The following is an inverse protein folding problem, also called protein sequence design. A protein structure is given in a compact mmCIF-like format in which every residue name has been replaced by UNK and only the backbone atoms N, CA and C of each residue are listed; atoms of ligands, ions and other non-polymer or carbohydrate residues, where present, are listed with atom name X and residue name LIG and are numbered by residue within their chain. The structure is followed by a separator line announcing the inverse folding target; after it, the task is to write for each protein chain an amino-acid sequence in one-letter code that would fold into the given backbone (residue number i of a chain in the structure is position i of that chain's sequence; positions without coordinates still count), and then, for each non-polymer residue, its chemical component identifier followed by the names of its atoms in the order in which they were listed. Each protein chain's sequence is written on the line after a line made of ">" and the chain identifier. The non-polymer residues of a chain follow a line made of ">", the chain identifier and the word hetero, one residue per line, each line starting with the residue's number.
data_IF_064491551571
#
_entry.id   IF_064491551571
#
_cell.length_a   1.000
_cell.length_b   1.000
_cell.length_c   1.000
_cell.angle_alpha   90.00
_cell.angle_beta   90.00
_cell.angle_gamma   90.00
#
_symmetry.space_group_name_H-M   'P 1'
#
loop_
_entity.id
_entity.type
_entity.pdbx_description
1 polymer ?
#
# COMPACT_ATOMS: atom_id res chain seq x y z
N UNK A 1 -29.22 45.49 -14.37
CA UNK A 1 -28.17 44.89 -13.21
C UNK A 1 -28.48 43.08 -13.01
N UNK A 2 -30.02 43.23 -13.18
CA UNK A 2 -30.41 41.56 -12.96
C UNK A 2 -29.87 40.25 -13.79
N UNK A 3 -29.65 40.79 -15.19
CA UNK A 3 -29.00 40.06 -16.17
C UNK A 3 -27.46 39.61 -16.25
N UNK A 4 -26.62 40.55 -15.19
CA UNK A 4 -25.63 40.45 -15.00
C UNK A 4 -24.94 39.32 -13.91
N UNK A 5 -26.00 39.38 -12.88
CA UNK A 5 -26.09 38.14 -11.49
C UNK A 5 -26.52 37.37 -12.66
N UNK A 6 -27.19 36.68 -13.11
CA UNK A 6 -27.77 35.26 -14.04
C UNK A 6 -26.61 34.75 -14.53
N UNK A 7 -26.01 35.50 -15.56
CA UNK A 7 -24.67 35.11 -16.37
C UNK A 7 -23.12 34.66 -15.33
N UNK A 8 -23.44 35.50 -14.23
CA UNK A 8 -22.17 34.71 -13.12
C UNK A 8 -22.54 33.69 -12.74
N UNK A 9 -24.30 33.59 -12.35
CA UNK A 9 -24.66 32.14 -11.42
C UNK A 9 -24.18 30.99 -12.24
N UNK A 10 -24.57 31.00 -13.82
CA UNK A 10 -24.93 30.03 -15.07
C UNK A 10 -23.25 29.62 -15.00
N UNK A 11 -22.28 30.65 -15.02
CA UNK A 11 -20.59 30.41 -15.36
C UNK A 11 -20.14 29.59 -14.10
N UNK A 12 -20.55 29.92 -12.89
CA UNK A 12 -20.15 28.96 -11.49
C UNK A 12 -20.53 27.67 -11.83
N UNK A 13 -21.90 27.86 -11.83
CA UNK A 13 -22.42 26.21 -12.24
C UNK A 13 -21.69 25.98 -12.85
N UNK A 14 -21.42 25.86 -14.09
CA UNK A 14 -20.99 25.32 -15.36
C UNK A 14 -19.50 24.93 -14.79
N UNK A 15 -18.63 25.84 -14.25
CA UNK A 15 -17.38 25.35 -13.59
C UNK A 15 -17.33 24.56 -12.71
N UNK A 16 -18.46 24.41 -11.41
CA UNK A 16 -18.84 23.51 -10.77
C UNK A 16 -19.21 21.94 -11.21
N UNK A 17 -19.58 22.00 -12.39
CA UNK A 17 -19.93 20.99 -13.29
C UNK A 17 -18.91 20.57 -13.76
N UNK A 18 -17.99 20.98 -14.60
CA UNK A 18 -16.57 20.68 -15.30
C UNK A 18 -15.98 20.24 -14.30
N UNK A 19 -15.58 20.92 -13.07
CA UNK A 19 -14.83 20.18 -11.85
C UNK A 19 -15.56 18.81 -11.63
N UNK A 20 -16.77 18.43 -11.15
CA UNK A 20 -17.19 17.12 -10.84
C UNK A 20 -16.98 16.16 -11.82
N UNK A 21 -17.00 16.77 -12.91
CA UNK A 21 -16.66 15.67 -14.18
C UNK A 21 -15.33 15.28 -14.66
N UNK A 22 -14.19 16.30 -13.92
CA UNK A 22 -12.48 15.90 -14.07
C UNK A 22 -12.79 14.76 -12.53
N UNK A 23 -13.21 15.08 -11.31
CA UNK A 23 -13.15 14.37 -10.57
C UNK A 23 -13.71 13.12 -10.85
N UNK A 24 -14.87 12.86 -11.47
CA UNK A 24 -15.38 11.82 -11.87
C UNK A 24 -14.14 10.91 -12.91
N UNK A 25 -13.62 11.59 -13.83
CA UNK A 25 -12.73 11.11 -14.52
C UNK A 25 -11.16 10.83 -14.11
N UNK A 26 -10.72 11.51 -13.46
CA UNK A 26 -9.72 10.74 -12.59
C UNK A 26 -9.62 9.77 -11.68
N UNK A 27 -11.31 9.25 -11.10
CA UNK A 27 -11.39 8.06 -10.30
C UNK A 27 -11.90 7.13 -11.34
N UNK A 28 -12.03 7.19 -12.11
CA UNK A 28 -12.56 6.62 -13.53
C UNK A 28 -10.65 6.05 -14.72
N UNK A 29 -9.93 6.60 -14.21
CA UNK A 29 -8.41 6.50 -14.73
C UNK A 29 -7.99 5.52 -14.40
N UNK A 30 -8.20 5.06 -12.99
CA UNK A 30 -7.57 4.03 -12.38
C UNK A 30 -7.88 2.65 -12.55
N UNK A 31 -8.88 2.26 -13.51
CA UNK A 31 -9.74 1.54 -14.00
C UNK A 31 -9.10 0.64 -14.67
N UNK A 32 -8.32 0.83 -15.01
CA UNK A 32 -7.71 -0.46 -16.54
C UNK A 32 -6.10 -0.02 -16.49
N UNK A 33 -5.52 -0.49 -15.14
CA UNK A 33 -3.81 -1.27 -15.18
C UNK A 33 -4.51 -2.85 -15.12
N UNK A 34 -4.32 -3.29 -16.85
CA UNK A 34 -4.52 -4.66 -17.38
C UNK A 34 -3.41 -6.17 -16.71
N UNK A 35 -3.01 -5.40 -15.65
CA UNK A 35 -1.70 -6.06 -15.39
C UNK A 35 -1.42 -6.27 -14.04
N UNK A 36 -2.74 -7.50 -13.57
CA UNK A 36 -3.41 -8.06 -11.91
C UNK A 36 -2.12 -9.43 -12.34
N UNK A 37 -0.72 -8.84 -11.48
CA UNK A 37 0.46 -9.49 -11.33
C UNK A 37 0.63 -9.58 -10.16
N UNK A 38 0.98 -10.96 -9.72
CA UNK A 38 0.94 -11.46 -8.60
C UNK A 38 2.19 -10.61 -8.05
N UNK A 39 1.62 -10.16 -6.49
CA UNK A 39 2.95 -9.20 -6.22
C UNK A 39 3.52 -10.22 -5.03
N UNK A 40 4.67 -9.56 -5.07
CA UNK A 40 6.02 -10.42 -4.93
C UNK A 40 5.79 -10.80 -3.27
N UNK A 41 6.06 -12.34 -2.86
CA UNK A 41 5.85 -12.35 -1.52
C UNK A 41 7.43 -12.04 -1.22
N UNK A 42 7.65 -11.46 0.39
CA UNK A 42 8.76 -11.08 1.39
C UNK A 42 8.41 -11.50 2.52
N UNK A 43 9.91 -11.15 3.28
CA UNK A 43 10.00 -11.89 4.14
C UNK A 43 8.95 -11.37 5.62
N UNK A 44 8.07 -11.91 6.60
CA UNK A 44 7.83 -11.13 7.70
C UNK A 44 8.71 -9.94 8.27
N UNK A 45 9.94 -10.78 8.33
CA UNK A 45 10.79 -9.91 9.65
C UNK A 45 10.27 -10.15 10.66
N UNK A 46 11.51 -10.01 11.55
CA UNK A 46 11.39 -10.74 13.05
C UNK A 46 10.78 -9.15 14.03
N UNK A 47 10.08 -8.61 13.45
CA UNK A 47 9.16 -7.78 14.33
C UNK A 47 7.70 -7.74 13.94
N UNK A 48 7.05 -8.71 13.27
CA UNK A 48 5.92 -8.85 13.22
C UNK A 48 4.94 -9.22 14.72
N UNK A 49 4.14 -8.45 15.51
CA UNK A 49 3.67 -8.41 16.54
C UNK A 49 2.39 -8.15 17.03
N UNK A 50 1.22 -8.56 17.75
CA UNK A 50 -0.05 -7.94 18.32
C UNK A 50 -0.23 -6.78 17.03
N UNK A 51 -1.01 -7.77 16.02
CA UNK A 51 -1.76 -6.62 14.95
C UNK A 51 -2.95 -6.83 14.71
N UNK A 52 -3.37 -7.28 15.78
CA UNK A 52 -5.27 -7.59 16.07
C UNK A 52 -5.81 -6.47 16.05
N UNK A 53 -4.94 -5.41 16.82
CA UNK A 53 -5.79 -4.40 16.75
C UNK A 53 -6.61 -3.79 15.31
N UNK A 54 -7.91 -3.32 15.73
CA UNK A 54 -8.01 -2.57 14.33
C UNK A 54 -8.55 -1.15 14.40
N UNK A 55 -7.73 -0.09 13.53
CA UNK A 55 -7.36 0.79 13.53
C UNK A 55 -7.01 1.78 12.52
N UNK A 56 -7.80 2.78 12.04
CA UNK A 56 -7.30 3.35 10.84
C UNK A 56 -6.29 4.36 10.71
N UNK A 57 -6.15 4.57 11.74
CA UNK A 57 -5.00 6.00 12.48
C UNK A 57 -3.89 4.98 13.29
N UNK A 58 -2.98 4.31 12.85
CA UNK A 58 -1.86 3.82 13.28
C UNK A 58 -0.79 4.42 14.40
N UNK A 59 -0.66 5.63 13.97
CA UNK A 59 0.26 6.14 14.74
C UNK A 59 0.48 6.59 15.56
N UNK A 60 -0.71 6.46 16.57
CA UNK A 60 -0.70 6.96 18.34
C UNK A 60 -0.02 7.84 18.50
N UNK A 61 1.41 8.06 19.17
CA UNK A 61 1.81 9.08 20.36
C UNK A 61 3.45 9.91 19.00
N UNK A 62 3.36 8.82 18.15
CA UNK A 62 4.73 9.20 16.98
C UNK A 62 4.40 9.62 16.04
N UNK A 63 5.67 11.10 16.56
CA UNK A 63 6.00 11.85 15.75
C UNK A 63 6.95 12.04 14.21
N UNK A 64 5.82 12.44 12.86
CA UNK A 64 6.22 12.02 11.60
C UNK A 64 5.64 12.73 10.72
N UNK A 65 6.26 13.00 9.21
CA UNK A 65 5.56 13.47 8.11
C UNK A 65 3.96 12.30 8.11
N UNK A 66 2.54 12.37 8.33
CA UNK A 66 1.51 12.44 8.24
C UNK A 66 1.26 11.48 6.48
N UNK A 67 1.11 10.10 6.41
CA UNK A 67 1.30 9.49 5.10
C UNK A 67 0.03 8.76 5.39
N UNK A 68 -1.22 8.93 4.26
CA UNK A 68 -2.41 8.35 4.27
C UNK A 68 -2.13 7.16 3.05
N UNK A 69 -2.22 5.89 3.39
CA UNK A 69 -1.94 4.76 2.07
C UNK A 69 -3.47 4.31 2.00
N UNK A 70 -3.63 4.00 0.76
CA UNK A 70 -4.91 3.51 0.03
C UNK A 70 -4.10 2.00 -0.54
N UNK A 71 -4.55 0.93 -0.32
CA UNK A 71 -4.58 -0.62 -0.44
C UNK A 71 -5.35 -0.69 -1.08
N UNK A 72 -5.31 -1.45 -2.21
CA UNK A 72 -6.27 -2.33 -3.46
C UNK A 72 -5.82 -3.15 -3.46
N UNK A 73 -6.58 -4.38 -2.78
CA UNK A 73 -6.87 -5.95 -2.87
C UNK A 73 -7.48 -6.65 -3.67
N UNK A 74 -6.67 -7.26 -4.75
CA UNK A 74 -7.11 -8.10 -5.79
C UNK A 74 -6.71 -9.33 -5.69
N UNK A 75 -7.83 -10.30 -5.89
CA UNK A 75 -7.54 -11.63 -6.63
C UNK A 75 -6.61 -11.76 -8.04
N UNK A 76 -5.90 -12.31 -8.16
CA UNK A 76 -5.01 -12.84 -8.54
C UNK A 76 -5.24 -13.93 -9.90
N UNK A 77 -6.11 -14.29 -9.30
CA UNK A 77 -6.83 -15.19 -10.54
C UNK A 77 -7.69 -14.60 -11.64
N UNK A 78 -8.59 -13.74 -11.01
CA UNK A 78 -10.06 -12.66 -11.21
C UNK A 78 -10.03 -11.66 -11.69
N UNK A 79 -8.48 -11.19 -11.51
CA UNK A 79 -7.83 -9.62 -11.10
C UNK A 79 -9.21 -8.71 -10.80
N UNK A 80 -10.36 -9.18 -9.43
CA UNK A 80 -11.25 -8.52 -8.91
C UNK A 80 -10.89 -8.13 -7.69
N UNK A 81 -11.46 -7.18 -7.07
CA UNK A 81 -11.12 -6.44 -5.27
C UNK A 81 -12.17 -7.63 -4.45
N UNK A 82 -11.14 -8.02 -3.39
CA UNK A 82 -11.51 -9.24 -2.33
C UNK A 82 -12.01 -8.15 -1.55
N UNK A 83 -13.38 -8.00 -1.30
CA UNK A 83 -14.27 -7.48 -0.11
C UNK A 83 -13.22 -8.27 1.52
N UNK A 84 -13.83 -7.89 2.90
CA UNK A 84 -13.29 -8.63 3.80
C UNK A 84 -11.80 -8.99 4.14
N UNK A 85 -10.93 -8.72 3.06
CA UNK A 85 -9.39 -8.83 3.02
C UNK A 85 -9.04 -8.26 4.70
N UNK A 86 -8.85 -8.77 5.42
CA UNK A 86 -7.78 -8.61 6.37
C UNK A 86 -6.16 -8.25 5.77
N UNK A 87 -6.31 -6.29 6.09
CA UNK A 87 -4.83 -6.15 5.70
C UNK A 87 -4.26 -5.51 6.78
N UNK A 88 -3.28 -6.17 7.96
CA UNK A 88 -2.39 -5.81 8.60
C UNK A 88 -1.25 -5.02 8.08
N UNK A 89 -1.14 -4.09 8.84
CA UNK A 89 0.11 -3.06 8.43
C UNK A 89 0.72 -3.17 9.65
N UNK A 90 2.65 -2.78 9.37
CA UNK A 90 3.66 -2.65 10.64
C UNK A 90 4.76 -1.63 9.73
N UNK A 91 5.12 -0.31 10.43
CA UNK A 91 6.64 -0.30 10.21
C UNK A 91 7.24 0.34 11.71
N UNK A 92 8.43 0.70 11.38
CA UNK A 92 9.33 1.58 12.17
C UNK A 92 9.09 3.00 12.43
N UNK A 93 9.13 3.80 13.40
CA UNK A 93 8.89 5.02 13.47
C UNK A 93 9.76 5.94 12.68
N UNK A 94 10.13 6.98 12.75
CA UNK A 94 11.05 8.13 12.18
C UNK A 94 12.57 7.40 12.47
N UNK A 95 12.68 7.38 13.71
CA UNK A 95 13.56 7.00 14.69
C UNK A 95 13.90 5.55 14.30
N UNK A 96 13.64 4.40 13.38
CA UNK A 96 13.90 3.27 12.99
C UNK A 96 13.38 2.15 13.96
N UNK A 97 12.52 2.39 14.83
CA UNK A 97 12.65 1.94 16.36
C UNK A 97 10.68 1.32 16.08
N UNK A 98 10.44 -0.20 16.25
CA UNK A 98 9.68 -0.76 15.78
C UNK A 98 9.02 -1.10 17.71
N UNK A 99 7.65 -0.56 17.98
CA UNK A 99 6.52 -1.30 18.90
C UNK A 99 6.99 -2.51 19.54
N UNK A 100 6.91 -2.67 20.23
CA UNK A 100 7.14 -3.59 21.35
C UNK A 100 8.86 -4.17 20.97
N UNK A 101 9.81 -3.70 20.45
CA UNK A 101 11.08 -4.30 19.89
C UNK A 101 11.44 -2.89 19.92
N UNK A 102 11.74 -1.66 20.98
CA UNK A 102 12.35 -0.45 21.21
C UNK A 102 13.79 -0.75 20.93
N UNK A 103 14.06 -1.81 21.80
CA UNK A 103 15.98 -1.83 21.96
C UNK A 103 16.24 -2.68 20.78
N UNK A 104 15.31 -3.96 19.96
CA UNK A 104 15.79 -4.32 19.08
C UNK A 104 16.73 -3.72 17.93
N UNK A 105 16.37 -2.44 17.54
CA UNK A 105 16.82 -1.74 16.51
C UNK A 105 17.84 -1.48 17.20
N UNK A 106 18.41 -1.02 18.31
CA UNK A 106 19.75 -1.09 18.52
C UNK A 106 21.13 -1.91 19.05
N UNK A 107 20.57 -3.24 18.22
CA UNK A 107 21.72 -3.84 18.46
C UNK A 107 22.01 -4.09 20.18
N UNK A 108 21.50 -3.87 20.59
CA UNK A 108 21.36 -4.35 22.47
C UNK A 108 21.25 -6.09 22.26
N UNK A 109 22.09 -6.66 22.99
CA UNK A 109 21.55 -7.96 23.60
C UNK A 109 21.02 -8.33 24.56
N UNK A 110 19.95 -9.47 24.07
CA UNK A 110 18.63 -9.51 24.82
C UNK A 110 17.85 -8.55 24.66
N UNK A 111 17.20 -7.71 23.81
CA UNK A 111 16.46 -6.20 23.86
C UNK A 111 14.94 -6.55 24.70
N UNK A 112 15.23 -5.45 25.63
CA UNK A 112 13.65 -5.72 26.40
C UNK A 112 12.79 -5.64 25.10
N UNK A 113 11.10 -6.35 25.64
CA UNK A 113 10.26 -6.07 25.15
C UNK A 113 9.28 -5.25 25.96
N UNK A 114 8.39 -4.13 24.96
CA UNK A 114 7.16 -3.49 25.95
C UNK A 114 6.24 -3.78 25.00
N UNK A 115 5.15 -3.20 25.93
CA UNK A 115 3.68 -3.37 24.87
C UNK A 115 3.19 -2.01 24.86
N UNK A 116 4.04 -1.71 24.14
CA UNK A 116 3.85 -0.48 22.64
C UNK A 116 2.94 -0.91 21.71
N UNK A 117 2.76 -0.21 20.96
CA UNK A 117 1.40 -0.66 19.88
C UNK A 117 1.35 -0.02 18.68
N UNK A 118 2.32 1.05 18.94
CA UNK A 118 2.51 2.63 17.71
C UNK A 118 2.81 1.74 16.09
N UNK A 119 2.58 2.24 15.24
CA UNK A 119 2.95 2.05 13.76
C UNK A 119 2.41 0.45 13.87
N UNK A 120 1.50 -0.10 13.90
CA UNK A 120 0.64 -1.79 13.71
C UNK A 120 -0.85 -1.30 13.64
N UNK A 121 -1.63 -1.77 12.41
CA UNK A 121 -3.08 -2.19 12.67
C UNK A 121 -3.31 -3.25 11.65
N UNK A 122 -4.68 -3.55 11.72
CA UNK A 122 -5.37 -4.38 11.05
C UNK A 122 -7.17 -3.89 10.62
N UNK A 123 -7.16 -3.90 9.44
CA UNK A 123 -8.76 -3.25 8.49
C UNK A 123 -9.03 -4.03 7.70
N UNK A 124 -10.48 -4.10 7.60
CA UNK A 124 -10.65 -5.14 6.13
C UNK A 124 -10.68 -4.19 5.35
N UNK A 125 -10.95 -4.52 4.25
CA UNK A 125 -11.32 -4.21 3.31
C UNK A 125 -12.71 -3.66 2.79
N UNK A 126 -13.31 -2.86 1.85
CA UNK A 126 -14.54 -2.56 1.79
C UNK A 126 -14.97 -3.20 0.45
N UNK A 127 -16.14 -3.29 -0.04
CA UNK A 127 -17.02 -3.95 -1.07
C UNK A 127 -15.84 -3.61 -2.42
N UNK A 128 -15.48 -2.86 -2.16
CA UNK A 128 -14.04 -2.57 -3.64
C UNK A 128 -12.79 -2.69 -3.29
N UNK A 129 -12.64 -3.55 -2.09
CA UNK A 129 -11.31 -4.16 -2.12
C UNK A 129 -10.56 -3.09 -1.48
N UNK A 130 -10.64 -1.61 -1.20
CA UNK A 130 -10.23 -0.39 -0.82
C UNK A 130 -9.96 -0.84 0.63
N UNK A 131 -9.13 -0.92 1.44
CA UNK A 131 -8.32 -0.40 2.62
C UNK A 131 -7.63 0.88 2.83
N UNK A 132 -8.09 2.20 3.62
CA UNK A 132 -7.05 2.69 4.03
C UNK A 132 -6.98 3.20 5.73
N UNK A 133 -5.15 3.04 5.35
CA UNK A 133 -4.38 3.40 6.73
C UNK A 133 -4.03 5.15 6.95
N UNK A 134 -4.19 5.49 8.12
CA UNK A 134 -3.25 6.86 8.51
C UNK A 134 -1.77 6.57 9.29
N UNK A 135 -0.99 6.76 8.67
CA UNK A 135 0.16 6.56 9.52
C UNK A 135 1.02 7.70 9.51
N UNK A 136 2.39 7.66 9.61
CA UNK A 136 3.53 8.61 9.38
C UNK A 136 4.13 7.97 8.20
N UNK A 137 5.28 8.78 7.66
CA UNK A 137 6.08 8.00 6.68
C UNK A 137 7.40 7.56 7.69
N UNK A 138 7.77 6.48 7.33
CA UNK A 138 8.66 5.43 8.09
C UNK A 138 10.16 5.62 8.12
N UNK A 139 10.91 5.67 9.07
CA UNK A 139 12.44 5.75 9.05
C UNK A 139 13.22 4.50 8.63
N UNK A 140 14.42 4.31 9.20
CA UNK A 140 15.17 3.15 8.44
C UNK A 140 15.74 2.51 9.53
N UNK A 141 16.69 1.43 9.29
CA UNK A 141 17.33 0.73 10.38
C UNK A 141 18.15 -0.06 9.57
N UNK A 142 19.55 -0.38 10.52
CA UNK A 142 20.81 -0.70 9.70
C UNK A 142 20.45 -2.18 8.83
N UNK A 143 20.83 -1.89 7.88
CA UNK A 143 21.04 -2.98 6.52
C UNK A 143 19.81 -2.83 5.79
N UNK A 144 18.62 -1.87 6.12
CA UNK A 144 17.30 -1.88 5.36
C UNK A 144 16.74 -0.81 5.07
N UNK A 145 16.36 -0.86 3.98
CA UNK A 145 16.10 0.59 3.20
C UNK A 145 14.91 0.76 3.70
N UNK A 146 14.07 2.19 3.60
CA UNK A 146 12.75 2.47 4.15
C UNK A 146 11.32 1.65 3.22
N UNK A 147 10.83 1.19 4.18
CA UNK A 147 9.55 -0.04 3.82
C UNK A 147 8.91 -0.05 5.30
N UNK A 148 7.64 -0.21 4.57
CA UNK A 148 6.59 -0.73 5.53
C UNK A 148 5.77 -2.33 5.10
N UNK A 149 5.79 -3.09 6.13
CA UNK A 149 4.96 -4.33 6.11
C UNK A 149 4.02 -4.53 6.00
N UNK A 150 3.24 -5.15 5.02
CA UNK A 150 1.94 -5.80 5.22
C UNK A 150 1.82 -7.27 4.42
N UNK A 151 0.50 -7.16 5.15
CA UNK A 151 0.21 -8.68 5.39
C UNK A 151 -1.27 -8.33 4.77
N UNK A 152 -1.82 -9.83 3.83
CA UNK A 152 -3.05 -9.87 3.62
C UNK A 152 -3.56 -11.11 4.25
N UNK A 153 -5.33 -11.39 5.26
CA UNK A 153 -5.83 -12.58 5.30
C UNK A 153 -6.81 -12.57 4.86
N UNK A 154 -7.02 -13.98 4.89
CA UNK A 154 -8.71 -13.56 4.44
C UNK A 154 -9.69 -15.00 5.23
N UNK A 155 -11.02 -14.63 5.64
CA UNK A 155 -11.72 -15.46 6.23
C UNK A 155 -11.78 -15.97 7.44
N UNK A 156 -11.09 -14.91 7.81
CA UNK A 156 -11.07 -14.66 9.65
C UNK A 156 -12.39 -14.02 10.16
N UNK A 157 -12.61 -14.12 11.72
CA UNK A 157 -13.65 -12.96 12.50
C UNK A 157 -13.13 -12.29 13.05
N UNK A 158 -14.13 -11.71 13.39
CA UNK A 158 -14.56 -10.65 14.74
C UNK A 158 -14.46 -11.68 15.76
N UNK A 159 -12.93 -11.25 16.70
CA UNK A 159 -12.78 -11.81 18.21
C UNK A 159 -13.92 -11.28 19.44
N UNK A 160 -14.41 -9.60 19.16
CA UNK A 160 -15.49 -9.00 19.31
C UNK A 160 -15.79 -8.02 18.81
N UNK A 161 -16.74 -7.05 19.27
CA UNK A 161 -18.18 -7.14 18.09
C UNK A 161 -17.35 -5.63 17.09
N UNK A 162 -16.31 -5.28 17.57
CA UNK A 162 -15.59 -4.33 16.77
C UNK A 162 -13.73 -4.17 16.98
N UNK A 163 -13.22 -4.50 18.08
CA UNK A 163 -11.41 -4.18 17.85
C UNK A 163 -10.79 -5.22 17.79
N UNK A 164 -10.96 -6.47 17.55
CA UNK A 164 -10.28 -7.41 17.52
C UNK A 164 -10.54 -8.66 16.42
N UNK A 165 -9.86 -8.90 15.87
CA UNK A 165 -9.98 -9.73 14.21
C UNK A 165 -8.87 -10.68 13.89
N UNK A 166 -9.10 -12.12 13.91
CA UNK A 166 -8.22 -13.46 14.12
C UNK A 166 -8.68 -14.38 13.26
N UNK A 167 -7.90 -15.80 13.52
CA UNK A 167 -8.63 -16.87 12.52
C UNK A 167 -9.00 -17.10 10.89
N UNK A 168 -8.08 -16.00 10.46
CA UNK A 168 -8.07 -15.59 8.69
C UNK A 168 -6.84 -16.40 8.75
N UNK A 169 -7.38 -16.71 7.68
CA UNK A 169 -5.83 -17.55 6.66
C UNK A 169 -4.96 -16.58 5.72
N UNK A 170 -3.38 -16.67 6.53
CA UNK A 170 -2.56 -16.16 5.67
C UNK A 170 -2.75 -16.70 4.53
N UNK A 171 -2.52 -15.42 3.32
CA UNK A 171 -2.57 -15.78 1.82
C UNK A 171 -1.45 -14.40 1.24
N UNK A 172 -0.48 -13.48 1.99
CA UNK A 172 0.15 -12.47 0.92
C UNK A 172 1.12 -12.19 2.22
N UNK A 173 2.40 -11.88 2.37
CA UNK A 173 3.57 -10.99 2.95
C UNK A 173 4.23 -9.83 2.27
N UNK A 174 3.95 -8.99 2.23
CA UNK A 174 4.81 -8.03 1.73
C UNK A 174 5.71 -6.89 2.29
N UNK A 175 6.38 -6.42 1.66
CA UNK A 175 7.19 -5.31 1.82
C UNK A 175 7.34 -3.97 0.69
N UNK A 176 6.48 -3.11 1.24
CA UNK A 176 6.24 -1.60 0.50
C UNK A 176 7.12 -1.00 0.72
N UNK A 177 8.35 -0.72 -0.32
CA UNK A 177 9.28 0.65 -0.28
C UNK A 177 8.96 1.94 -0.85
N UNK A 178 10.30 2.56 -0.73
CA UNK A 178 9.84 4.31 -0.99
C UNK A 178 10.67 4.12 -2.06
N UNK A 179 10.90 5.80 -2.76
CA UNK A 179 11.57 6.21 -3.58
C UNK A 179 12.43 6.45 -2.86
N UNK A 180 14.21 6.20 -3.40
CA UNK A 180 15.30 6.85 -2.67
C UNK A 180 15.28 8.50 -2.73
N UNK A 181 15.38 8.59 -3.72
CA UNK A 181 15.35 10.66 -3.87
C UNK A 181 14.14 11.03 -2.96
N UNK A 182 12.66 10.70 -3.08
CA UNK A 182 11.80 11.17 -1.70
C UNK A 182 12.28 10.79 -0.96
N UNK A 183 12.22 9.94 -0.52
CA UNK A 183 12.82 9.49 1.07
C UNK A 183 13.94 10.78 1.43
N UNK A 184 15.22 11.05 0.40
CA UNK A 184 16.45 11.98 0.77
C UNK A 184 15.74 13.43 1.18
N UNK A 185 14.79 14.06 0.44
CA UNK A 185 13.60 15.27 0.67
C UNK A 185 13.08 14.82 2.24
N UNK A 186 12.69 13.55 2.57
CA UNK A 186 11.60 13.57 3.57
C UNK A 186 12.38 13.38 4.97
N UNK A 187 13.81 12.73 5.06
CA UNK A 187 14.81 13.19 5.73
C UNK A 187 15.59 14.12 5.83
N UNK A 188 15.23 15.36 5.26
CA UNK A 188 15.85 16.83 5.78
C UNK A 188 14.85 17.34 6.73
N UNK A 189 13.41 16.97 6.91
CA UNK A 189 12.52 17.08 7.73
C UNK A 189 12.55 16.22 8.88
N UNK A 190 12.06 17.39 10.27
CA UNK A 190 11.91 17.13 11.42
C UNK A 190 10.85 16.25 11.75
N UNK A 191 10.78 15.03 12.01
CA UNK A 191 11.80 14.43 13.04
C UNK A 191 13.13 13.64 12.30
N UNK A 192 12.69 13.66 11.28
CA UNK A 192 13.70 12.63 10.57
C UNK A 192 15.31 12.95 10.61
N UNK A 193 15.54 14.44 10.79
CA UNK A 193 17.02 14.74 10.33
C UNK A 193 17.77 14.41 12.11
N UNK A 194 17.06 13.69 13.21
CA UNK A 194 17.79 13.33 14.33
C UNK A 194 17.75 11.97 13.74
N UNK A 195 17.51 11.47 13.29
CA UNK A 195 17.93 9.98 13.06
C UNK A 195 19.68 9.88 12.77
N UNK A 196 20.27 9.32 13.38
CA UNK A 196 21.80 9.32 12.82
C UNK A 196 22.03 8.14 12.18
N UNK A 197 23.20 8.14 11.60
CA UNK A 197 23.50 6.97 10.83
C UNK A 197 23.13 6.41 8.97
N UNK A 198 24.46 5.76 8.42
CA UNK A 198 23.72 5.89 7.07
C UNK A 198 22.46 4.58 6.81
N UNK A 199 21.45 5.64 5.92
CA UNK A 199 20.62 4.62 5.15
C UNK A 199 20.95 3.91 4.24
N UNK A 200 20.59 2.50 4.24
CA UNK A 200 20.85 1.55 3.12
C UNK A 200 19.89 1.65 2.07
N UNK A 201 20.23 1.97 0.39
CA UNK A 201 19.36 2.44 -0.18
C UNK A 201 18.66 1.27 -1.11
N UNK A 202 17.94 0.95 -1.55
CA UNK A 202 16.93 0.07 -2.58
C UNK A 202 17.97 -0.56 -3.33
N UNK A 203 18.90 0.38 -4.15
CA UNK A 203 20.04 -0.77 -5.01
C UNK A 203 20.97 -1.95 -3.81
N UNK A 204 21.07 -1.65 -2.95
CA UNK A 204 21.01 -2.12 -1.64
C UNK A 204 20.72 -3.41 -1.01
N UNK A 205 19.40 -3.24 -0.65
CA UNK A 205 18.55 -3.69 0.30
C UNK A 205 18.18 -5.48 -1.01
N UNK A 206 18.42 -6.42 -0.50
CA UNK A 206 17.99 -7.84 -0.95
C UNK A 206 16.91 -8.01 -1.01
N UNK A 207 15.81 -7.90 0.21
CA UNK A 207 14.58 -7.83 0.15
C UNK A 207 13.71 -7.00 -0.80
N UNK A 208 14.25 -5.70 -1.19
CA UNK A 208 13.77 -4.97 -2.08
C UNK A 208 14.19 -5.12 -3.14
N UNK A 209 15.42 -5.92 -4.07
CA UNK A 209 15.88 -6.91 -5.19
C UNK A 209 14.87 -7.83 -5.62
N UNK A 210 14.70 -8.62 -4.25
CA UNK A 210 13.66 -10.00 -4.69
C UNK A 210 12.13 -9.23 -4.96
N UNK A 211 11.76 -7.94 -4.61
CA UNK A 211 10.24 -7.73 -5.46
C UNK A 211 10.52 -7.18 -6.45
N UNK A 212 11.89 -6.75 -7.17
CA UNK A 212 11.87 -6.88 -8.13
C UNK A 212 11.12 -5.03 -9.13
N UNK A 213 11.11 -4.44 -7.92
CA UNK A 213 10.66 -3.50 -7.89
C UNK A 213 8.83 -2.76 -7.89
N UNK A 214 8.42 -4.46 -7.80
CA UNK A 214 6.71 -4.05 -8.09
C UNK A 214 6.25 -3.40 -6.74
N UNK A 215 6.69 -3.22 -5.41
CA UNK A 215 6.30 -2.83 -4.32
C UNK A 215 6.60 -1.94 -4.53
N UNK A 216 7.74 -0.43 -4.97
CA UNK A 216 7.98 0.36 -5.05
C UNK A 216 6.78 1.22 -4.98
N UNK A 217 5.94 2.13 -3.79
CA UNK A 217 5.22 3.40 -3.75
C UNK A 217 5.46 4.80 -4.58
N UNK A 218 4.35 4.78 -5.14
CA UNK A 218 4.74 6.47 -6.07
C UNK A 218 3.75 7.65 -4.79
N UNK A 219 4.55 7.86 -3.91
CA UNK A 219 4.29 9.16 -2.46
C UNK A 219 4.08 9.87 -3.50
N UNK A 220 3.35 10.98 -3.16
CA UNK A 220 3.03 12.34 -3.53
C UNK A 220 2.33 12.44 -2.39
N UNK A 221 2.90 14.18 -2.30
CA UNK A 221 1.91 15.28 -1.28
C UNK A 221 0.33 15.06 -1.61
N UNK A 222 -0.17 15.49 -0.13
CA UNK A 222 -1.58 15.40 -0.06
C UNK A 222 -2.02 16.60 -0.62
N UNK A 223 -1.34 17.60 -0.58
CA UNK A 223 -1.56 19.18 -1.10
C UNK A 223 -0.45 19.74 -1.22
N UNK A 224 0.16 19.95 -2.63
CA UNK A 224 1.23 20.34 -3.63
C UNK A 224 1.56 21.80 -3.03
N UNK A 225 0.22 22.56 -2.53
CA UNK A 225 0.83 24.13 -1.87
C UNK A 225 1.16 23.86 -0.80
N UNK A 226 0.92 23.02 0.11
CA UNK A 226 1.64 22.92 1.77
C UNK A 226 2.91 22.05 1.46
N UNK A 227 3.09 21.11 0.82
CA UNK A 227 3.94 20.13 0.75
C UNK A 227 4.24 19.03 2.05
N UNK A 228 4.80 18.74 2.55
CA UNK A 228 5.02 17.75 3.70
C UNK A 228 4.36 18.44 5.05
N UNK A 229 4.25 20.00 4.87
CA UNK A 229 3.01 20.17 6.20
C UNK A 229 1.35 19.57 5.62
N UNK A 230 1.20 19.63 4.53
CA UNK A 230 -0.05 19.07 4.40
C UNK A 230 -0.03 17.63 4.05
N UNK A 231 1.01 16.67 4.68
CA UNK A 231 0.92 15.19 4.23
C UNK A 231 0.97 14.74 3.02
N UNK A 232 1.29 13.65 3.49
CA UNK A 232 1.71 12.81 2.18
C UNK A 232 0.37 11.55 1.88
N UNK A 233 0.37 11.32 0.55
CA UNK A 233 -0.47 10.03 0.21
C UNK A 233 -0.14 9.10 -0.85
N UNK A 234 -0.66 7.68 -0.63
CA UNK A 234 -0.23 7.10 -1.86
C UNK A 234 -0.94 6.16 -1.72
N UNK A 235 -1.53 4.63 -3.03
CA UNK A 235 -2.18 4.12 -3.47
C UNK A 235 -1.36 3.00 -4.03
N UNK A 236 -1.13 2.14 -3.42
CA UNK A 236 -0.90 0.26 -3.96
C UNK A 236 -2.23 -0.84 -3.66
N UNK A 237 -1.71 -0.96 -5.43
CA UNK A 237 -2.58 -2.28 -5.47
C UNK A 237 -2.08 -3.45 -4.77
N UNK A 238 -2.20 -5.04 -4.27
CA UNK A 238 -1.46 -5.97 -4.14
C UNK A 238 -2.49 -7.26 -4.71
N UNK A 239 -2.09 -7.84 -5.76
CA UNK A 239 -2.88 -9.32 -6.37
C UNK A 239 -2.28 -10.32 -5.27
N UNK A 240 -3.07 -10.60 -4.54
CA UNK A 240 -2.93 -11.75 -3.61
C UNK A 240 -3.72 -13.11 -4.26
N UNK A 241 -3.26 -14.59 -3.65
CA UNK A 241 -3.84 -15.66 -4.11
C UNK A 241 -5.37 -15.62 -3.15
N UNK A 242 -6.57 -15.36 -3.65
CA UNK A 242 -7.19 -15.93 -3.01
C UNK A 242 -7.97 -16.97 -2.32
N UNK A 243 -8.75 -16.99 -1.32
CA UNK A 243 -8.99 -18.75 -1.03
C UNK A 243 -9.60 -19.23 -2.56
N UNK A 244 -9.21 -20.64 -2.93
CA UNK A 244 -9.47 -21.22 -3.60
C UNK A 244 -10.80 -21.80 -3.56
N UNK A 245 -11.66 -21.54 -4.08
CA UNK A 245 -13.19 -22.39 -3.80
C UNK A 245 -12.68 -23.87 -4.08
N UNK A 246 -11.53 -24.39 -3.14
CA UNK A 246 -11.54 -25.82 -2.72
C UNK A 246 -12.75 -26.59 -2.56
N UNK A 247 -13.26 -27.05 -3.17
CA UNK A 247 -14.80 -27.91 -3.37
C UNK A 247 -15.81 -27.95 -1.86
N UNK A 248 -16.88 -27.20 -2.45
CA UNK A 248 -18.13 -27.80 -2.11
C UNK A 248 -18.62 -29.23 -2.44
N UNK A 249 -17.31 -29.94 -2.36
CA UNK A 249 -17.87 -31.31 -2.79
C UNK A 249 -18.61 -31.86 -1.40
N UNK A 250 -19.73 -31.14 -2.29
CA UNK A 250 -21.11 -32.70 -2.21
C UNK A 250 -20.97 -33.76 -2.95
N UNK A 251 -20.19 -34.93 -2.31
CA UNK A 251 -20.04 -36.37 -2.89
C UNK A 251 -20.78 -36.50 -3.24
N UNK A 252 -21.11 -36.35 -4.51
CA UNK A 252 -21.68 -37.28 -5.52
C UNK A 252 -21.15 -38.24 -6.18
N UNK A 253 -20.49 -39.31 -5.64
CA UNK A 253 -20.17 -40.48 -6.31
C UNK A 253 -20.17 -40.77 -7.75
N UNK A 254 -19.79 -40.65 -8.80
CA UNK A 254 -19.35 -41.47 -9.99
C UNK A 254 -18.25 -41.42 -10.46
N UNK A 255 -17.62 -42.59 -10.49
CA UNK A 255 -16.57 -43.02 -11.79
C UNK A 255 -16.63 -42.52 -12.96
N UNK A 256 -14.83 -42.51 -13.47
CA UNK A 256 -14.31 -42.56 -14.82
C UNK A 256 -13.97 -41.75 -15.60
N UNK A 257 -12.40 -41.83 -16.06
CA UNK A 257 -12.07 -42.06 -17.40
C UNK A 257 -11.50 -40.75 -17.66
N UNK A 258 -9.95 -40.49 -17.64
CA UNK A 258 -8.90 -40.05 -18.63
C UNK A 258 -8.89 -38.54 -19.05
N UNK A 259 -7.48 -38.13 -19.64
CA UNK A 259 -7.49 -37.46 -20.55
C UNK A 259 -6.54 -35.95 -20.08
N UNK A 260 -4.93 -35.99 -20.39
CA UNK A 260 -4.24 -34.79 -20.35
C UNK A 260 -4.78 -33.75 -21.42
N UNK A 261 -4.27 -32.35 -21.16
CA UNK A 261 -4.07 -31.36 -22.31
C UNK A 261 -2.98 -30.41 -21.99
N UNK A 262 -2.00 -30.08 -22.64
CA UNK A 262 -1.27 -29.20 -22.18
C UNK A 262 -1.89 -28.17 -22.74
N UNK A 263 -1.82 -26.70 -22.63
CA UNK A 263 -1.39 -25.49 -23.89
C UNK A 263 -0.78 -24.49 -22.61
N UNK A 264 0.16 -24.19 -23.10
CA UNK A 264 1.35 -23.16 -23.10
C UNK A 264 0.47 -21.96 -24.00
N UNK A 265 0.42 -20.68 -23.34
CA UNK A 265 0.11 -19.14 -24.25
C UNK A 265 0.88 -18.00 -23.59
N UNK A 266 2.17 -18.02 -24.09
CA UNK A 266 2.87 -16.39 -24.10
C UNK A 266 1.96 -15.47 -24.66
N UNK A 267 1.37 -14.54 -24.18
CA UNK A 267 1.03 -13.16 -25.11
C UNK A 267 1.71 -11.93 -24.43
N UNK A 268 2.90 -11.82 -25.44
CA UNK A 268 3.35 -10.49 -24.98
C UNK A 268 2.25 -9.72 -26.40
N UNK A 269 2.43 -7.92 -25.29
CA UNK A 269 1.61 -7.20 -26.01
C UNK A 269 2.57 -5.84 -25.43
N UNK A 270 3.49 -5.41 -26.42
CA UNK A 270 3.96 -4.44 -26.45
C UNK A 270 2.73 -2.79 -26.47
N UNK A 271 2.99 -1.92 -25.77
CA UNK A 271 2.62 -0.31 -25.62
C UNK A 271 3.57 0.43 -25.65
N UNK A 272 4.50 0.30 -26.94
CA UNK A 272 4.80 2.35 -27.41
C UNK A 272 4.08 2.18 -29.02
N UNK A 273 4.28 3.74 -28.81
CA UNK A 273 4.60 4.87 -28.26
C UNK A 273 4.29 6.03 -29.08
N UNK A 274 4.55 6.95 -28.97
CA UNK A 274 4.95 8.43 -29.59
C UNK A 274 3.80 9.74 -29.24
N UNK A 275 3.82 11.09 -29.43
CA UNK A 275 5.43 11.55 -30.17
C UNK A 275 5.52 13.31 -28.96
N UNK A 276 6.40 13.29 -29.00
CA UNK A 276 7.38 14.66 -28.57
C UNK A 276 8.43 15.17 -29.45
N UNK A 277 7.98 16.32 -29.61
CA UNK A 277 8.34 16.86 -31.31
C UNK A 277 9.82 17.88 -30.76
N UNK A 278 10.77 17.86 -31.30
CA UNK A 278 12.02 18.65 -31.42
C UNK A 278 11.50 20.09 -31.24
N UNK A 279 12.59 21.03 -30.75
CA UNK A 279 12.54 22.66 -31.21
C UNK A 279 13.72 22.83 -32.30
N UNK A 280 13.57 23.52 -33.33
CA UNK A 280 14.74 23.84 -34.22
C UNK A 280 15.40 24.87 -33.79
N UNK A 281 16.34 24.86 -34.15
CA UNK A 281 17.07 26.47 -34.22
C UNK A 281 17.67 27.31 -35.10
N UNK A 282 18.05 28.34 -35.04
CA UNK A 282 18.89 28.89 -36.27
C UNK A 282 18.40 30.59 -35.75
N UNK A 283 18.72 32.00 -35.71
CA UNK A 283 19.95 32.03 -35.33
C UNK A 283 20.81 33.03 -34.65
#
# INVERSE_FOLDING_TARGET
>A
MAKFLALFTKITVLIALLHQSIASESLQRCRRDTTCVLTPEVTEGPYYWNTTLMRQNISEDRDGIPLRIQILVNDINTCTPIADAAVTMWHCDAGGIYSHYIQASQNVQNPQKDNSTFLRGILLTDANGLVTFDTIYPGWYIGRSIHIHVKVHLGGTYLNETSYYSGAKYVHTGQLFFNDSFSDLVNEQTPYTNHTGSRTLNSQDGIYASTKGYTLMAVQYANSSSGFSGGLTTTVTLAVQGLSSANTTTVASTTDGSQESTTSNSLTSSCGGHTGGRPFWFW
#
